data_IF_593319606324
#
_entry.id   IF_593319606324
#
_cell.length_a   1.000
_cell.length_b   1.000
_cell.length_c   1.000
_cell.angle_alpha   90.00
_cell.angle_beta   90.00
_cell.angle_gamma   90.00
#
_symmetry.space_group_name_H-M   'P 1'
#
loop_
_entity.id
_entity.type
_entity.pdbx_description
1 polymer ?
#
# COMPACT_ATOMS: atom_id res chain seq x y z
N UNK A 1 -28.82 -41.61 49.11
CA UNK A 1 -29.49 -41.67 48.28
C UNK A 1 -29.03 -40.63 46.81
N UNK A 2 -28.11 -41.26 46.48
CA UNK A 2 -26.73 -40.50 45.49
C UNK A 2 -27.41 -40.15 44.34
N UNK A 3 -28.12 -38.68 44.11
CA UNK A 3 -27.91 -37.75 43.14
C UNK A 3 -27.83 -38.44 41.80
N UNK A 4 -28.87 -37.94 41.14
CA UNK A 4 -29.22 -38.59 39.29
C UNK A 4 -28.73 -36.59 38.65
N UNK A 5 -28.91 -35.71 39.56
CA UNK A 5 -28.88 -34.54 38.84
C UNK A 5 -27.51 -33.88 38.47
N UNK A 6 -26.35 -33.83 39.05
CA UNK A 6 -25.12 -33.83 38.72
C UNK A 6 -24.76 -34.99 36.98
N UNK A 7 -25.36 -35.62 36.71
CA UNK A 7 -25.21 -36.42 35.72
C UNK A 7 -25.27 -35.90 34.52
N UNK A 8 -26.73 -34.70 34.45
CA UNK A 8 -27.20 -34.25 33.71
C UNK A 8 -26.62 -32.63 33.06
N UNK A 9 -25.74 -32.19 34.43
CA UNK A 9 -25.28 -30.75 34.32
C UNK A 9 -24.01 -30.88 33.54
N UNK A 10 -22.70 -31.73 33.89
CA UNK A 10 -22.00 -32.25 33.05
C UNK A 10 -21.78 -32.72 31.57
N UNK A 11 -23.54 -32.74 30.91
CA UNK A 11 -23.39 -33.15 29.76
C UNK A 11 -24.17 -31.36 28.36
N UNK A 12 -24.44 -30.95 29.42
CA UNK A 12 -24.91 -29.91 28.75
C UNK A 12 -23.83 -28.82 28.35
N UNK A 13 -22.87 -28.55 29.61
CA UNK A 13 -21.48 -27.78 29.68
C UNK A 13 -20.36 -28.24 28.37
N UNK A 14 -20.23 -29.56 28.11
CA UNK A 14 -19.25 -29.86 27.16
C UNK A 14 -19.66 -29.39 25.79
N UNK A 15 -21.05 -29.31 25.14
CA UNK A 15 -21.03 -28.89 24.11
C UNK A 15 -21.15 -27.03 23.99
N UNK A 16 -21.49 -26.62 25.50
CA UNK A 16 -21.20 -25.35 25.32
C UNK A 16 -19.71 -24.61 24.87
N UNK A 17 -18.84 -25.72 25.67
CA UNK A 17 -17.29 -25.49 25.39
C UNK A 17 -16.61 -25.69 23.92
N UNK A 18 -17.58 -26.40 23.17
CA UNK A 18 -17.24 -27.12 21.75
C UNK A 18 -17.35 -25.83 20.75
N UNK A 19 -18.99 -25.35 21.14
CA UNK A 19 -19.34 -24.57 20.48
C UNK A 19 -18.45 -22.85 20.02
N UNK A 20 -17.72 -22.35 21.46
CA UNK A 20 -17.03 -21.23 22.24
C UNK A 20 -15.69 -21.75 21.45
N UNK A 21 -15.18 -22.52 21.85
CA UNK A 21 -14.12 -23.29 21.11
C UNK A 21 -13.71 -23.27 19.60
N UNK A 22 -15.04 -23.16 18.71
CA UNK A 22 -15.36 -23.46 17.47
C UNK A 22 -15.40 -21.97 16.97
N UNK A 23 -16.31 -21.34 17.69
CA UNK A 23 -16.41 -19.94 17.20
C UNK A 23 -14.98 -19.44 17.33
N UNK A 24 -13.63 -19.38 18.33
CA UNK A 24 -12.30 -18.88 18.79
C UNK A 24 -11.79 -19.07 17.57
N UNK A 25 -12.09 -20.50 17.51
CA UNK A 25 -11.09 -21.42 16.29
C UNK A 25 -11.34 -20.63 14.70
N UNK A 26 -12.78 -20.39 14.50
CA UNK A 26 -12.92 -19.71 12.88
C UNK A 26 -12.56 -18.29 13.32
N UNK A 27 -12.66 -17.57 14.28
CA UNK A 27 -12.17 -16.25 14.24
C UNK A 27 -10.48 -16.10 14.12
N UNK A 28 -10.17 -16.87 14.90
CA UNK A 28 -8.23 -17.13 14.89
C UNK A 28 -8.00 -17.79 13.55
N UNK A 29 -8.49 -18.90 12.90
CA UNK A 29 -7.90 -18.79 11.44
C UNK A 29 -9.01 -17.87 10.25
N UNK A 30 -9.81 -16.71 10.56
CA UNK A 30 -9.56 -16.03 9.84
C UNK A 30 -8.64 -14.94 10.08
N UNK A 31 -7.52 -14.61 10.76
CA UNK A 31 -7.17 -13.87 10.64
C UNK A 31 -5.85 -14.40 9.74
N UNK A 32 -5.93 -15.51 9.32
CA UNK A 32 -4.21 -15.99 8.45
C UNK A 32 -4.42 -15.99 6.57
N UNK A 33 -5.80 -15.51 6.58
CA UNK A 33 -5.79 -15.52 5.35
C UNK A 33 -6.18 -13.78 4.90
N UNK A 34 -4.84 -14.05 4.68
CA UNK A 34 -4.83 -12.11 4.42
C UNK A 34 -3.42 -11.34 3.81
N UNK A 35 -3.02 -12.08 2.86
CA UNK A 35 -2.08 -12.11 1.75
C UNK A 35 -2.49 -11.46 0.61
N UNK A 36 -3.34 -10.36 0.96
CA UNK A 36 -4.17 -9.57 -0.35
C UNK A 36 -2.86 -8.13 -0.15
N UNK A 37 -2.74 -7.86 -1.70
CA UNK A 37 -2.14 -6.68 -1.55
C UNK A 37 -3.00 -5.75 -0.71
N UNK A 38 -2.43 -5.16 -0.22
CA UNK A 38 -2.97 -4.15 1.03
C UNK A 38 -3.29 -2.92 -0.20
N UNK A 39 -4.62 -2.61 -0.57
CA UNK A 39 -4.47 -1.41 -1.48
C UNK A 39 -4.37 0.45 -0.19
N UNK A 40 -3.11 0.75 -0.87
CA UNK A 40 -2.55 1.70 0.07
C UNK A 40 -3.44 3.17 -0.32
N UNK A 41 -4.31 3.35 0.32
CA UNK A 41 -5.03 5.28 0.20
C UNK A 41 -3.60 6.37 0.09
N UNK A 42 -3.23 6.51 -1.11
CA UNK A 42 -2.59 7.75 -1.28
C UNK A 42 -3.04 9.10 -0.69
N UNK A 43 -4.53 9.52 -1.02
CA UNK A 43 -4.76 10.63 -0.50
C UNK A 43 -4.87 11.90 -0.97
N UNK A 44 -4.18 11.48 -2.22
CA UNK A 44 -3.71 12.59 -3.66
C UNK A 44 -5.24 13.20 -4.07
N UNK A 45 -6.58 12.72 -3.35
CA UNK A 45 -7.74 13.71 -3.91
C UNK A 45 -8.48 12.99 -5.42
N UNK A 46 -7.75 11.64 -5.97
CA UNK A 46 -8.49 11.54 -7.36
C UNK A 46 -8.41 10.05 -6.69
N UNK A 47 -9.52 9.03 -7.03
CA UNK A 47 -8.98 7.74 -6.85
C UNK A 47 -9.00 6.90 -8.00
N UNK A 48 -8.50 7.88 -9.66
CA UNK A 48 -7.64 6.91 -10.07
C UNK A 48 -6.08 6.49 -10.17
N UNK A 49 -5.80 8.05 -9.29
CA UNK A 49 -4.30 7.74 -9.06
C UNK A 49 -4.02 6.89 -8.29
N UNK A 50 -4.85 6.67 -7.01
CA UNK A 50 -4.79 5.22 -6.30
C UNK A 50 -4.81 4.06 -6.46
N UNK A 51 -5.98 3.93 -7.44
CA UNK A 51 -5.60 2.64 -8.31
C UNK A 51 -4.85 2.78 -9.29
N UNK A 52 -4.45 3.62 -9.58
CA UNK A 52 -3.11 3.32 -10.24
C UNK A 52 -1.57 3.08 -9.86
N UNK A 53 -1.62 3.78 -8.68
CA UNK A 53 -0.39 3.49 -7.71
C UNK A 53 -0.25 2.11 -6.87
N UNK A 54 -1.57 1.75 -6.54
CA UNK A 54 -1.63 0.12 -6.13
C UNK A 54 -1.71 -0.70 -7.83
N UNK A 55 -1.79 -0.30 -8.79
CA UNK A 55 -1.52 -1.26 -9.59
C UNK A 55 -0.50 -1.19 -10.17
N UNK A 56 0.51 -0.28 -10.09
CA UNK A 56 2.45 -0.39 -9.73
C UNK A 56 2.50 -1.60 -8.98
N UNK A 57 2.27 -1.41 -7.63
CA UNK A 57 2.53 -2.17 -6.52
C UNK A 57 2.04 -3.91 -7.02
N UNK A 58 1.34 -3.94 -7.70
CA UNK A 58 0.84 -5.54 -8.43
C UNK A 58 1.69 -5.79 -9.26
N UNK A 59 2.19 -4.97 -10.02
CA UNK A 59 2.90 -5.02 -11.41
C UNK A 59 4.60 -5.08 -11.10
N UNK A 60 4.69 -3.96 -10.61
CA UNK A 60 6.06 -4.17 -9.39
C UNK A 60 6.76 -5.58 -8.89
N UNK A 61 5.41 -6.53 -8.49
CA UNK A 61 5.91 -8.08 -7.58
C UNK A 61 6.46 -9.19 -9.01
N UNK A 62 5.89 -8.39 -10.17
CA UNK A 62 6.01 -9.46 -11.22
C UNK A 62 7.61 -8.94 -12.24
N UNK A 63 7.62 -7.21 -12.31
CA UNK A 63 8.87 -7.52 -12.73
C UNK A 63 9.61 -5.79 -11.97
N UNK A 64 10.31 -6.31 -11.03
CA UNK A 64 10.67 -5.42 -10.42
C UNK A 64 11.63 -4.16 -11.05
N UNK A 65 12.60 -4.90 -11.75
CA UNK A 65 13.51 -4.47 -12.20
C UNK A 65 12.82 -3.54 -13.75
N UNK A 66 12.06 -3.57 -14.27
CA UNK A 66 11.10 -3.21 -15.22
C UNK A 66 10.27 -2.02 -14.68
N UNK A 67 9.86 -1.90 -13.56
CA UNK A 67 9.31 -0.80 -12.33
C UNK A 67 10.14 -0.02 -12.23
N UNK A 68 11.38 -0.56 -11.88
CA UNK A 68 12.78 0.51 -11.08
C UNK A 68 13.19 1.20 -12.20
N UNK A 69 13.29 0.93 -13.65
CA UNK A 69 13.79 1.32 -15.41
C UNK A 69 12.45 2.45 -15.58
N UNK A 70 11.11 2.13 -15.41
CA UNK A 70 10.42 3.12 -15.76
C UNK A 70 10.24 3.95 -14.70
N UNK A 71 10.13 4.32 -13.48
CA UNK A 71 10.04 5.38 -12.44
C UNK A 71 11.31 6.08 -12.92
N UNK A 72 12.66 5.53 -13.52
CA UNK A 72 13.66 6.26 -13.36
C UNK A 72 13.71 7.05 -15.23
N UNK A 73 12.69 6.59 -16.06
CA UNK A 73 12.47 7.15 -16.92
C UNK A 73 11.15 7.98 -17.01
N UNK A 74 10.22 8.26 -15.78
CA UNK A 74 8.89 8.54 -15.75
C UNK A 74 9.38 10.23 -14.94
N UNK A 75 10.42 9.63 -13.91
CA UNK A 75 10.79 11.14 -13.14
C UNK A 75 12.04 11.34 -13.11
N UNK A 76 12.99 10.92 -13.84
CA UNK A 76 14.29 11.50 -13.56
C UNK A 76 15.46 11.19 -12.75
N UNK A 77 14.66 9.95 -12.09
CA UNK A 77 15.54 9.68 -10.33
C UNK A 77 16.67 8.51 -10.82
N UNK A 78 17.54 8.29 -10.15
CA UNK A 78 18.54 7.72 -10.43
C UNK A 78 18.36 5.87 -9.90
N UNK A 79 18.48 5.13 -10.65
CA UNK A 79 17.90 4.02 -10.09
C UNK A 79 18.70 3.68 -8.82
N UNK A 80 20.02 3.67 -8.30
CA UNK A 80 20.37 3.78 -7.00
C UNK A 80 19.41 4.28 -5.65
N UNK A 81 19.08 5.59 -6.53
CA UNK A 81 18.22 6.22 -5.05
C UNK A 81 16.81 5.40 -5.16
N UNK A 82 16.21 4.69 -6.15
CA UNK A 82 14.61 3.84 -6.22
C UNK A 82 15.28 3.04 -5.45
N UNK A 83 16.70 1.54 -5.63
CA UNK A 83 16.16 0.71 -4.76
C UNK A 83 16.36 1.36 -3.65
N UNK A 84 17.38 2.10 -2.92
CA UNK A 84 17.22 2.51 -1.51
C UNK A 84 15.97 3.11 -0.88
N UNK A 85 15.00 3.70 -2.29
CA UNK A 85 14.22 3.87 -1.35
C UNK A 85 13.10 2.73 -1.45
N UNK A 86 12.74 1.39 -1.87
CA UNK A 86 12.14 0.67 -1.83
C UNK A 86 13.21 -0.42 -0.62
N UNK A 87 14.68 -0.50 -0.89
CA UNK A 87 15.29 -1.26 1.03
C UNK A 87 15.04 -0.18 1.80
N UNK A 88 14.01 0.62 2.15
CA UNK A 88 13.49 1.23 2.97
C UNK A 88 12.31 1.09 3.41
N UNK A 89 11.80 0.04 2.39
CA UNK A 89 10.03 -0.59 3.10
C UNK A 89 9.20 0.41 2.46
N UNK A 90 9.71 1.19 1.99
CA UNK A 90 8.28 2.13 0.69
C UNK A 90 7.72 0.92 -0.08
N UNK A 91 6.47 1.06 -0.29
CA UNK A 91 5.59 -0.16 -1.56
C UNK A 91 6.56 0.74 -3.12
N UNK A 92 6.33 0.15 -4.27
CA UNK A 92 6.65 0.61 -5.17
C UNK A 92 5.69 2.14 -6.08
N UNK A 93 4.35 1.80 -5.45
CA UNK A 93 3.52 3.05 -5.31
C UNK A 93 4.00 4.32 -4.49
N UNK A 94 4.46 3.85 -3.75
CA UNK A 94 4.99 5.00 -2.55
C UNK A 94 6.11 5.61 -3.46
N UNK A 95 7.03 4.14 -4.24
CA UNK A 95 8.09 5.22 -4.09
C UNK A 95 7.87 5.77 -5.67
N UNK A 96 7.27 5.49 -6.75
CA UNK A 96 6.77 6.15 -7.72
C UNK A 96 6.20 7.42 -7.30
N UNK A 97 5.05 7.71 -6.31
CA UNK A 97 4.98 8.72 -5.75
C UNK A 97 5.99 9.92 -5.73
N UNK A 98 6.56 9.08 -4.62
CA UNK A 98 7.42 9.62 -4.31
C UNK A 98 8.89 10.87 -4.94
N UNK A 99 9.18 9.84 -5.96
CA UNK A 99 10.00 10.35 -7.21
C UNK A 99 9.55 11.20 -7.85
N UNK A 100 7.94 11.17 -7.64
CA UNK A 100 7.51 12.15 -8.65
C UNK A 100 7.22 13.84 -8.13
N UNK A 101 6.72 13.47 -6.89
CA UNK A 101 6.89 14.67 -5.88
C UNK A 101 8.39 15.62 -5.75
N UNK A 102 9.13 14.65 -5.55
CA UNK A 102 10.91 14.95 -5.80
C UNK A 102 11.32 15.46 -7.50
N UNK A 103 10.07 15.21 -8.35
CA UNK A 103 10.73 16.08 -9.91
C UNK A 103 10.20 16.69 -9.76
N UNK A 104 8.82 17.10 -8.99
CA UNK A 104 8.35 18.29 -9.07
C UNK A 104 8.73 19.59 -8.22
N UNK A 105 8.82 19.09 -7.04
CA UNK A 105 9.76 19.99 -5.75
C UNK A 105 11.18 20.48 -5.72
N UNK A 106 11.47 19.95 -7.15
CA UNK A 106 13.05 19.70 -6.94
C UNK A 106 13.97 19.44 -6.23
N UNK A 107 13.11 18.85 -5.21
CA UNK A 107 14.25 17.88 -3.97
C UNK A 107 14.72 17.11 -4.11
N UNK A 108 15.95 16.32 -3.51
CA UNK A 108 16.24 14.91 -3.63
C UNK A 108 14.94 14.03 -2.88
N UNK A 109 15.37 12.75 -3.60
CA UNK A 109 13.97 12.01 -3.13
C UNK A 109 14.01 11.58 -2.27
N UNK A 110 15.34 11.24 -1.66
CA UNK A 110 15.21 10.75 0.12
C UNK A 110 14.78 12.13 1.07
N UNK A 111 15.01 13.56 0.39
CA UNK A 111 14.83 14.63 1.28
C UNK A 111 12.90 14.18 1.41
N UNK A 112 12.28 13.81 0.12
CA UNK A 112 11.19 13.66 0.14
C UNK A 112 10.23 12.43 0.78
N UNK A 113 11.39 11.37 0.92
CA UNK A 113 10.80 10.37 2.05
C UNK A 113 11.01 10.74 3.09
N UNK A 114 12.64 11.53 3.60
CA UNK A 114 12.30 12.24 5.15
C UNK A 114 11.08 12.91 5.67
N UNK A 115 10.55 13.62 4.84
CA UNK A 115 9.63 14.48 5.14
C UNK A 115 8.39 13.68 5.37
N UNK A 116 8.03 12.44 4.54
CA UNK A 116 6.72 11.60 4.45
C UNK A 116 7.30 10.83 5.82
N UNK A 117 8.27 10.57 6.09
CA UNK A 117 8.70 10.05 7.58
C UNK A 117 8.36 10.30 8.71
N UNK A 118 8.74 11.91 8.55
CA UNK A 118 8.58 12.60 9.41
C UNK A 118 7.31 12.77 9.77
N UNK A 119 6.18 12.93 8.97
CA UNK A 119 4.56 13.33 9.35
C UNK A 119 3.83 12.42 8.52
N UNK A 120 4.16 10.86 8.82
CA UNK A 120 3.23 9.97 8.26
C UNK A 120 1.70 9.67 8.25
N UNK A 121 1.65 10.29 9.54
CA UNK A 121 0.01 10.56 9.84
C UNK A 121 -0.80 11.46 9.18
N UNK A 122 0.00 12.37 8.24
CA UNK A 122 -0.74 13.10 7.62
C UNK A 122 -1.41 12.71 6.15
N UNK A 123 -0.30 11.76 5.68
CA UNK A 123 -0.66 10.87 4.07
C UNK A 123 0.13 11.88 3.37
N UNK A 124 0.28 10.83 2.39
CA UNK A 124 1.25 11.62 0.63
C UNK A 124 0.63 12.45 0.20
N UNK A 125 -0.84 12.52 0.04
CA UNK A 125 -1.90 13.88 -0.07
C UNK A 125 -1.21 15.20 0.23
N UNK A 126 -1.29 15.02 1.84
CA UNK A 126 -1.07 16.22 2.83
C UNK A 126 0.63 16.73 2.11
N UNK A 127 1.43 15.88 1.91
CA UNK A 127 2.88 16.15 1.67
C UNK A 127 3.13 16.39 0.30
N UNK A 128 2.16 15.94 -0.33
CA UNK A 128 2.00 16.69 -1.94
C UNK A 128 1.52 18.29 -1.73
N UNK A 129 0.50 18.35 -1.05
CA UNK A 129 -0.20 20.12 -1.14
C UNK A 129 1.01 20.80 -0.68
N UNK A 130 1.54 20.40 0.52
CA UNK A 130 2.61 21.06 0.78
C UNK A 130 4.43 21.72 -0.06
N UNK A 131 4.26 20.38 -0.97
CA UNK A 131 5.37 20.71 -1.88
C UNK A 131 4.45 21.37 -3.14
N UNK A 132 2.98 21.80 -2.75
CA UNK A 132 2.68 22.81 -3.98
C UNK A 132 1.81 21.93 -5.12
N UNK A 133 1.91 20.20 -5.06
CA UNK A 133 1.44 19.59 -5.74
C UNK A 133 -0.71 19.63 -5.01
N UNK A 134 -1.75 20.05 -5.72
CA UNK A 134 -3.03 19.94 -5.55
C UNK A 134 -3.31 19.43 -6.45
N UNK A 135 -4.81 19.24 -6.12
CA UNK A 135 -5.53 18.92 -7.24
C UNK A 135 -6.00 19.45 -7.99
N UNK A 136 -5.76 19.70 -9.07
CA UNK A 136 -5.88 20.40 -10.36
C UNK A 136 -5.03 21.27 -11.21
N UNK A 137 -3.68 21.01 -10.07
CA UNK A 137 -2.71 21.81 -10.85
C UNK A 137 -1.86 21.53 -12.28
N UNK A 138 -1.38 22.01 -12.47
CA UNK A 138 -0.63 21.33 -13.85
C UNK A 138 0.09 20.15 -13.51
N UNK A 139 1.13 20.50 -12.43
CA UNK A 139 1.80 19.09 -11.72
C UNK A 139 0.72 17.91 -11.73
N UNK A 140 -0.46 17.97 -11.19
CA UNK A 140 -1.17 16.81 -10.38
C UNK A 140 -1.85 16.86 -11.83
N UNK A 141 -1.96 16.95 -13.01
CA UNK A 141 -2.38 16.89 -14.31
C UNK A 141 -1.37 15.71 -14.80
N UNK A 142 -0.17 16.09 -14.83
CA UNK A 142 0.89 15.95 -15.32
C UNK A 142 1.21 14.57 -14.75
N UNK A 143 1.03 14.37 -13.13
CA UNK A 143 1.41 13.23 -12.74
C UNK A 143 -0.09 12.19 -13.05
N UNK A 144 -1.07 12.40 -13.14
CA UNK A 144 -1.59 11.44 -13.78
C UNK A 144 -1.52 10.63 -15.24
N UNK A 145 -1.54 12.12 -15.75
CA UNK A 145 -0.98 11.70 -17.55
C UNK A 145 0.38 10.85 -17.68
N UNK A 146 1.60 10.52 -16.28
CA UNK A 146 2.73 9.97 -16.63
C UNK A 146 2.30 8.46 -15.83
N UNK A 147 1.20 8.81 -14.87
CA UNK A 147 0.78 7.61 -14.24
C UNK A 147 0.12 6.83 -15.18
N UNK A 148 -0.85 6.69 -15.86
CA UNK A 148 -1.32 6.16 -17.07
C UNK A 148 -0.19 5.66 -18.14
N UNK A 149 0.46 6.52 -18.63
CA UNK A 149 1.91 6.26 -19.56
C UNK A 149 2.35 4.77 -18.94
N UNK A 150 2.68 5.06 -17.74
CA UNK A 150 3.52 4.27 -17.02
C UNK A 150 3.18 2.77 -16.62
N UNK A 151 1.48 2.73 -15.96
CA UNK A 151 0.65 1.72 -15.93
C UNK A 151 0.64 0.85 -17.40
N UNK A 152 0.69 1.28 -18.58
CA UNK A 152 0.80 0.52 -19.82
C UNK A 152 1.69 -0.27 -20.21
N UNK A 153 3.01 0.80 -20.11
CA UNK A 153 3.98 0.01 -20.23
C UNK A 153 4.77 -0.71 -19.76
N UNK A 154 4.51 -0.95 -17.95
CA UNK A 154 4.54 -2.02 -16.76
C UNK A 154 3.85 -2.93 -17.55
N UNK A 155 2.48 -3.17 -18.09
CA UNK A 155 1.58 -3.89 -18.16
C UNK A 155 1.67 -4.96 -19.58
N UNK A 156 2.43 -4.34 -20.58
CA UNK A 156 2.92 -4.15 -22.38
C UNK A 156 4.15 -5.32 -22.09
N UNK A 157 5.15 -4.93 -21.44
CA UNK A 157 6.39 -6.04 -21.18
C UNK A 157 6.00 -6.86 -20.42
N UNK A 158 5.15 -8.02 -21.27
CA UNK A 158 5.24 -9.58 -21.33
C UNK A 158 6.63 -10.18 -21.70
#
# INVERSE_FOLDING_TARGET
MLDSRDTMKGMEEDKTMSKKSILVMVFLCSLLLGAGAQVIVFGMGDPDIDAGLNELNASAKLNMPGFQAEVALAWGQPAASITVALSQGLSPGEVYLAAALAHFSGKPLNVVIELYKKDKAKGWGALAKELGIKPGSKEFKLLKETLEGSRKKVKGKK
#
